data_IF_247420322386
#
_entry.id   IF_247420322386
#
_cell.length_a   1.000
_cell.length_b   1.000
_cell.length_c   1.000
_cell.angle_alpha   90.00
_cell.angle_beta   90.00
_cell.angle_gamma   90.00
#
_symmetry.space_group_name_H-M   'P 1'
#
loop_
_entity.id
_entity.type
_entity.pdbx_description
1 polymer ?
#
# COMPACT_ATOMS: atom_id res chain seq x y z
N UNK A 1 -3.32 -16.98 -13.24
CA UNK A 1 -2.80 -16.19 -12.16
C UNK A 1 -3.51 -16.23 -11.12
N UNK A 2 -2.77 -16.55 -9.71
CA UNK A 2 -3.46 -16.87 -8.51
C UNK A 2 -3.97 -15.43 -7.81
N UNK A 3 -2.57 -14.15 -8.20
CA UNK A 3 -2.64 -12.93 -7.39
C UNK A 3 -1.94 -12.59 -8.09
N UNK A 4 -2.74 -10.70 -8.25
CA UNK A 4 -1.76 -9.84 -8.90
C UNK A 4 -1.86 -8.52 -7.38
N UNK A 5 -1.13 -8.19 -7.27
CA UNK A 5 -0.99 -6.51 -6.44
C UNK A 5 -0.29 -6.07 -6.91
N UNK A 6 -0.82 -4.54 -7.83
CA UNK A 6 -0.18 -3.55 -8.59
C UNK A 6 0.58 -2.36 -7.01
N UNK A 7 0.55 -2.18 -6.05
CA UNK A 7 0.90 -2.03 -5.01
C UNK A 7 2.46 -2.30 -4.30
N UNK A 8 2.78 -3.61 -4.83
CA UNK A 8 3.74 -3.99 -4.28
C UNK A 8 4.51 -4.43 -5.73
N UNK A 9 3.99 -4.36 -6.86
CA UNK A 9 4.53 -4.72 -8.35
C UNK A 9 4.84 -6.19 -8.14
N UNK A 10 3.97 -7.19 -7.69
CA UNK A 10 4.26 -8.90 -7.38
C UNK A 10 2.93 -9.40 -8.37
N UNK A 11 3.23 -10.13 -8.88
CA UNK A 11 1.78 -11.41 -8.86
C UNK A 11 2.85 -12.88 -8.80
N UNK A 12 1.40 -13.03 -8.44
CA UNK A 12 1.58 -15.08 -8.23
C UNK A 12 0.97 -15.80 -9.46
N UNK A 13 1.81 -16.99 -9.83
CA UNK A 13 0.95 -17.56 -11.28
C UNK A 13 1.32 -18.79 -10.60
N UNK A 14 0.06 -19.69 -11.37
CA UNK A 14 0.17 -21.19 -10.80
C UNK A 14 0.59 -22.08 -12.57
N UNK A 15 1.30 -22.52 -12.66
CA UNK A 15 1.57 -23.67 -13.99
C UNK A 15 0.87 -24.47 -13.81
N UNK A 16 0.06 -24.81 -14.87
CA UNK A 16 -0.98 -25.67 -15.10
C UNK A 16 -0.47 -26.82 -15.07
N UNK A 17 0.64 -27.68 -16.36
CA UNK A 17 1.27 -28.33 -15.98
C UNK A 17 2.30 -29.32 -16.32
N UNK A 18 3.01 -28.01 -15.89
CA UNK A 18 4.48 -28.07 -15.08
C UNK A 18 4.53 -29.12 -14.24
N UNK A 19 5.52 -30.21 -14.43
CA UNK A 19 5.81 -31.28 -12.70
C UNK A 19 7.26 -31.02 -12.44
N UNK A 20 7.63 -31.86 -11.74
CA UNK A 20 8.97 -31.54 -11.32
C UNK A 20 9.97 -30.84 -10.97
N UNK A 21 9.12 -29.27 -10.99
CA UNK A 21 9.80 -28.05 -10.33
C UNK A 21 10.54 -28.33 -9.21
N UNK A 22 11.86 -27.42 -9.18
CA UNK A 22 13.01 -27.14 -8.39
C UNK A 22 12.70 -25.51 -7.86
N UNK A 23 12.08 -26.00 -6.64
CA UNK A 23 11.85 -24.74 -5.73
C UNK A 23 13.58 -24.13 -5.36
N UNK A 24 12.85 -22.87 -5.06
CA UNK A 24 13.98 -21.92 -4.45
C UNK A 24 13.57 -21.44 -3.03
N UNK A 25 14.59 -21.24 -1.70
CA UNK A 25 14.28 -20.97 -1.15
C UNK A 25 13.91 -19.14 -0.68
N UNK A 26 13.40 -18.92 -0.07
CA UNK A 26 13.38 -17.46 0.17
C UNK A 26 14.32 -17.05 1.31
N UNK A 27 15.09 -16.53 1.41
CA UNK A 27 15.94 -15.98 2.55
C UNK A 27 15.49 -15.18 3.38
N UNK A 28 15.53 -14.52 5.09
CA UNK A 28 15.61 -13.35 5.59
C UNK A 28 15.74 -12.19 5.24
N UNK A 29 15.32 -11.11 4.49
CA UNK A 29 15.77 -10.16 3.48
C UNK A 29 16.08 -9.04 4.95
N UNK A 30 15.40 -9.15 6.17
CA UNK A 30 16.29 -8.41 7.02
C UNK A 30 17.38 -8.75 7.38
N UNK A 31 17.85 -9.54 7.28
CA UNK A 31 19.53 -9.73 7.58
C UNK A 31 20.52 -9.24 6.56
N UNK A 32 20.09 -9.12 5.09
CA UNK A 32 20.87 -8.67 4.45
C UNK A 32 21.54 -7.64 4.84
N UNK A 33 22.91 -7.00 4.17
CA UNK A 33 23.81 -6.01 4.81
C UNK A 33 24.23 -4.86 3.70
N UNK A 34 24.41 -4.21 3.72
CA UNK A 34 25.43 -3.83 2.03
C UNK A 34 26.79 -3.80 2.41
N UNK A 35 27.29 -4.20 1.12
CA UNK A 35 28.34 -4.93 0.91
C UNK A 35 28.14 -6.48 0.75
N UNK A 36 27.36 -6.92 0.71
CA UNK A 36 26.59 -8.59 0.65
C UNK A 36 26.58 -8.83 -0.91
N UNK A 37 27.41 -9.72 -1.08
CA UNK A 37 27.46 -10.03 -2.98
C UNK A 37 26.47 -11.08 -3.17
N UNK A 38 25.76 -10.73 -4.32
CA UNK A 38 24.56 -10.76 -4.97
C UNK A 38 24.51 -11.67 -6.18
N UNK A 39 23.98 -12.52 -6.44
CA UNK A 39 23.73 -12.60 -8.40
C UNK A 39 22.07 -11.78 -8.82
N UNK A 40 21.71 -11.57 -9.71
CA UNK A 40 21.18 -10.76 -10.34
C UNK A 40 20.44 -11.91 -11.46
N UNK A 41 19.21 -12.55 -11.61
CA UNK A 41 19.15 -14.00 -12.59
C UNK A 41 17.93 -13.72 -13.31
N UNK A 42 17.47 -13.26 -14.60
CA UNK A 42 17.32 -12.82 -15.26
C UNK A 42 17.03 -13.39 -16.86
N UNK A 43 16.53 -13.23 -17.63
CA UNK A 43 16.08 -13.08 -19.07
C UNK A 43 16.67 -11.27 -20.06
N UNK A 44 17.31 -10.80 -19.90
CA UNK A 44 17.35 -9.47 -20.44
C UNK A 44 17.38 -9.78 -21.94
N UNK A 45 16.71 -8.54 -22.70
CA UNK A 45 16.10 -8.30 -23.78
C UNK A 45 15.86 -9.57 -24.43
N UNK A 46 15.79 -10.99 -23.83
CA UNK A 46 15.09 -12.19 -24.08
C UNK A 46 16.13 -12.55 -24.98
N UNK A 47 17.14 -12.79 -24.94
CA UNK A 47 18.67 -13.41 -25.13
C UNK A 47 19.02 -14.73 -25.10
N UNK A 48 18.33 -15.12 -23.21
CA UNK A 48 18.23 -15.92 -22.64
C UNK A 48 18.75 -16.26 -21.01
N UNK A 49 18.70 -16.97 -20.34
CA UNK A 49 18.91 -16.82 -18.96
C UNK A 49 20.24 -16.55 -19.13
N UNK A 50 20.54 -15.01 -18.12
CA UNK A 50 21.42 -14.72 -17.99
C UNK A 50 21.89 -14.45 -16.47
N UNK A 51 23.25 -14.27 -16.13
CA UNK A 51 23.24 -13.82 -14.48
C UNK A 51 24.16 -12.71 -14.71
N UNK A 52 24.43 -12.11 -13.47
CA UNK A 52 24.67 -10.81 -13.64
C UNK A 52 25.60 -10.68 -11.88
N UNK A 53 26.60 -10.12 -11.40
CA UNK A 53 27.06 -10.26 -10.64
C UNK A 53 27.01 -8.63 -9.97
N UNK A 54 26.71 -8.62 -8.44
CA UNK A 54 26.93 -7.37 -7.91
C UNK A 54 27.26 -7.56 -6.75
N UNK A 55 26.82 -6.13 -5.39
CA UNK A 55 26.70 -5.93 -4.40
C UNK A 55 25.29 -5.43 -3.92
N UNK A 56 24.62 -5.65 -2.88
CA UNK A 56 23.88 -4.76 -2.23
C UNK A 56 24.72 -3.72 -2.06
N UNK A 57 24.43 -2.51 -2.46
CA UNK A 57 24.24 -0.69 -2.42
C UNK A 57 23.62 0.04 -1.39
N UNK A 58 22.48 -0.53 -1.29
CA UNK A 58 21.38 -0.03 -0.25
C UNK A 58 20.34 -0.58 -0.02
N UNK A 59 19.58 -0.38 1.28
CA UNK A 59 18.65 -0.96 2.35
C UNK A 59 17.63 0.14 2.05
N UNK A 60 16.32 -0.47 1.99
CA UNK A 60 15.32 0.47 2.45
C UNK A 60 15.00 1.92 1.95
N UNK A 61 15.26 1.92 0.24
CA UNK A 61 14.82 2.84 -0.47
C UNK A 61 13.96 2.87 -0.80
N UNK A 62 12.85 4.22 -0.16
CA UNK A 62 11.88 4.35 -0.21
C UNK A 62 11.55 5.62 -0.93
N UNK A 63 12.52 6.48 -1.16
CA UNK A 63 12.23 7.34 -2.51
C UNK A 63 12.81 7.33 -3.85
N UNK A 64 12.22 6.52 -4.48
CA UNK A 64 12.96 6.16 -6.09
C UNK A 64 11.86 6.39 -6.88
N UNK A 65 10.52 6.56 -6.84
CA UNK A 65 9.29 7.32 -7.81
C UNK A 65 8.86 6.34 -8.42
N UNK A 66 9.42 4.69 -8.47
CA UNK A 66 9.00 3.85 -8.75
C UNK A 66 7.98 2.76 -7.74
N UNK A 67 6.47 2.67 -8.13
CA UNK A 67 5.68 2.27 -7.34
C UNK A 67 5.78 2.92 -6.06
N UNK A 68 4.57 3.22 -5.53
CA UNK A 68 3.64 3.70 -3.91
C UNK A 68 4.12 2.85 -3.20
N UNK A 69 4.93 3.54 -2.09
CA UNK A 69 5.06 2.95 -0.68
C UNK A 69 6.36 1.63 -0.29
N UNK A 70 7.22 1.76 -1.63
CA UNK A 70 8.09 0.12 -1.84
C UNK A 70 9.16 0.33 -1.25
N UNK A 71 9.93 -0.42 0.02
CA UNK A 71 11.33 -0.30 0.25
C UNK A 71 12.21 -1.52 -0.43
N UNK A 72 12.85 -0.59 -1.17
CA UNK A 72 14.12 -1.72 -2.49
C UNK A 72 15.29 -2.18 -1.46
N UNK A 73 15.69 -3.26 -2.31
CA UNK A 73 17.57 -3.45 -1.94
C UNK A 73 17.99 -3.12 -3.19
N UNK A 74 18.45 -2.16 -3.17
CA UNK A 74 19.13 -1.40 -4.14
C UNK A 74 20.47 -2.14 -4.48
N UNK A 75 20.96 -2.36 -5.80
CA UNK A 75 22.28 -3.24 -5.97
C UNK A 75 22.93 -2.80 -7.27
N UNK A 76 23.90 -3.14 -7.53
CA UNK A 76 24.71 -2.21 -8.98
C UNK A 76 25.51 -3.93 -9.70
N UNK A 77 24.51 -5.10 -9.43
CA UNK A 77 24.62 -6.00 -10.60
C UNK A 77 24.05 -5.66 -11.54
N UNK A 78 24.65 -5.79 -12.93
CA UNK A 78 23.92 -5.54 -14.21
C UNK A 78 22.36 -5.48 -14.46
N UNK A 79 20.99 -5.22 -14.71
CA UNK A 79 19.56 -5.64 -14.42
C UNK A 79 19.29 -4.47 -15.58
N UNK A 80 18.89 -5.29 -16.73
CA UNK A 80 18.42 -4.50 -17.82
C UNK A 80 17.14 -5.05 -18.04
N UNK A 81 15.97 -4.51 -18.78
CA UNK A 81 14.93 -5.05 -19.82
C UNK A 81 15.16 -5.88 -19.78
N UNK A 82 13.52 -7.02 -18.82
CA UNK A 82 13.57 -8.62 -18.83
C UNK A 82 14.37 -9.75 -17.92
N UNK A 83 14.59 -8.77 -17.06
CA UNK A 83 15.74 -9.26 -15.66
C UNK A 83 14.33 -8.82 -14.87
N UNK A 84 13.21 -8.16 -14.89
CA UNK A 84 12.05 -7.92 -14.45
C UNK A 84 11.17 -9.30 -13.98
N UNK A 85 10.87 -9.35 -12.68
CA UNK A 85 10.58 -10.47 -12.42
C UNK A 85 11.41 -12.06 -11.89
N UNK A 86 12.52 -11.57 -12.47
CA UNK A 86 13.59 -12.58 -12.31
C UNK A 86 14.42 -12.39 -10.48
N UNK A 87 15.07 -13.19 -10.44
CA UNK A 87 15.43 -13.56 -8.70
C UNK A 87 17.03 -12.50 -8.43
N UNK A 88 16.88 -12.16 -7.29
CA UNK A 88 18.07 -11.91 -6.85
C UNK A 88 18.37 -12.62 -5.46
N UNK A 89 19.89 -13.73 -5.51
CA UNK A 89 20.15 -14.25 -4.68
C UNK A 89 21.21 -14.11 -3.91
N UNK A 90 21.30 -14.48 -2.64
CA UNK A 90 22.42 -14.45 -2.19
C UNK A 90 23.37 -15.86 -2.66
N UNK A 91 24.80 -15.57 -1.83
CA UNK A 91 25.61 -16.38 -2.17
C UNK A 91 25.84 -17.83 -2.12
N UNK A 92 24.52 -18.28 -1.00
CA UNK A 92 23.87 -19.45 -0.71
C UNK A 92 22.78 -20.06 -1.43
N UNK A 93 22.25 -19.12 -2.54
CA UNK A 93 21.51 -19.77 -3.59
C UNK A 93 19.94 -19.44 -3.38
N UNK A 94 20.17 -18.90 -1.93
CA UNK A 94 18.62 -18.16 -1.53
C UNK A 94 18.10 -16.73 -2.30
N UNK A 95 16.41 -16.62 -2.45
CA UNK A 95 16.12 -15.69 -2.67
C UNK A 95 16.16 -14.50 -1.69
N UNK A 96 17.07 -13.38 -1.91
CA UNK A 96 16.58 -12.53 -0.96
C UNK A 96 15.88 -11.32 -1.57
N UNK A 97 15.78 -11.17 -2.70
CA UNK A 97 14.59 -10.28 -3.81
C UNK A 97 13.94 -10.67 -5.21
N UNK A 98 13.57 -9.74 -5.89
CA UNK A 98 12.62 -9.84 -7.12
C UNK A 98 13.09 -8.79 -8.01
N UNK A 99 14.02 -8.87 -8.75
CA UNK A 99 14.56 -7.71 -9.62
C UNK A 99 13.02 -7.22 -10.18
N UNK A 100 12.59 -6.00 -9.98
CA UNK A 100 11.93 -4.88 -10.57
C UNK A 100 11.89 -3.87 -11.81
N UNK A 101 12.64 -3.00 -11.26
CA UNK A 101 13.47 -1.96 -11.97
C UNK A 101 14.49 -1.34 -12.10
N UNK A 102 15.16 -0.20 -12.34
CA UNK A 102 16.43 0.37 -13.11
C UNK A 102 16.15 1.70 -12.91
N UNK A 103 17.28 2.71 -11.82
CA UNK A 103 17.33 3.92 -12.41
C UNK A 103 18.12 3.84 -14.02
N UNK A 104 17.56 4.47 -15.01
CA UNK A 104 18.51 4.43 -16.27
C UNK A 104 17.57 5.87 -16.88
N UNK A 105 18.66 6.49 -17.85
CA UNK A 105 18.48 6.76 -18.97
C UNK A 105 18.74 7.44 -20.30
N UNK A 106 19.13 5.65 -20.38
CA UNK A 106 19.70 5.16 -21.61
C UNK A 106 18.68 4.09 -22.19
N UNK A 107 17.80 3.48 -20.89
CA UNK A 107 17.13 2.38 -20.65
C UNK A 107 18.21 0.83 -20.61
N UNK A 108 19.20 1.20 -20.35
CA UNK A 108 20.21 0.38 -20.05
C UNK A 108 20.67 0.30 -18.14
N UNK A 109 21.22 -0.97 -17.72
CA UNK A 109 22.12 -0.78 -16.47
C UNK A 109 23.45 0.38 -16.46
N UNK A 110 23.15 0.85 -15.03
CA UNK A 110 24.29 2.09 -14.77
C UNK A 110 24.55 1.78 -13.36
N UNK A 111 24.23 0.60 -13.29
CA UNK A 111 25.01 -0.08 -11.77
C UNK A 111 23.96 1.07 -10.60
N UNK A 112 22.85 1.03 -10.89
CA UNK A 112 21.78 1.06 -10.01
C UNK A 112 20.01 0.58 -10.40
N UNK A 113 20.10 -0.68 -10.02
CA UNK A 113 19.28 -1.68 -10.05
C UNK A 113 18.78 -1.96 -8.38
N UNK A 114 17.31 -1.99 -8.74
CA UNK A 114 16.37 -2.23 -7.20
C UNK A 114 15.86 -4.21 -7.46
N UNK A 115 15.98 -4.18 -6.64
CA UNK A 115 14.58 -5.25 -6.27
C UNK A 115 13.71 -5.15 -4.96
N UNK A 116 13.00 -6.07 -5.30
CA UNK A 116 11.74 -6.07 -4.23
C UNK A 116 11.95 -7.52 -2.82
N UNK A 117 11.85 -6.73 -1.91
CA UNK A 117 12.63 -7.75 -0.75
C UNK A 117 11.60 -8.72 -0.42
N UNK A 118 13.01 -10.15 -0.22
CA UNK A 118 12.14 -11.21 -0.04
C UNK A 118 10.53 -11.65 1.20
N UNK A 119 11.19 -10.72 2.18
CA UNK A 119 10.11 -10.24 3.06
C UNK A 119 8.36 -10.06 2.32
N UNK A 120 8.30 -9.20 1.31
CA UNK A 120 7.49 -8.56 0.64
C UNK A 120 7.15 -10.06 0.42
N UNK A 121 7.66 -10.59 -0.80
CA UNK A 121 7.39 -11.77 -1.71
C UNK A 121 6.45 -12.33 -0.68
N UNK A 122 7.04 -12.83 0.28
CA UNK A 122 6.63 -13.87 1.14
C UNK A 122 5.12 -13.40 1.49
N UNK A 123 4.69 -12.55 1.92
CA UNK A 123 3.35 -11.79 2.00
C UNK A 123 2.71 -11.84 1.30
N UNK A 124 2.79 -11.78 0.00
CA UNK A 124 2.36 -11.80 -1.44
C UNK A 124 1.81 -13.64 -1.91
N UNK A 125 3.29 -14.13 -1.63
CA UNK A 125 2.96 -15.74 -2.09
C UNK A 125 2.00 -16.48 -0.70
N UNK A 126 2.04 -15.85 0.63
CA UNK A 126 1.16 -16.41 1.71
C UNK A 126 -0.04 -16.24 1.34
N UNK A 127 -0.87 -15.07 0.97
CA UNK A 127 -1.85 -14.10 1.09
C UNK A 127 -2.39 -15.41 -0.37
N UNK A 128 -1.73 -15.37 -1.41
CA UNK A 128 -2.29 -16.28 -2.61
C UNK A 128 -2.55 -17.48 -2.28
N UNK A 129 -1.65 -18.34 -1.17
CA UNK A 129 -1.51 -19.46 -0.90
C UNK A 129 -3.07 -19.59 0.31
N UNK A 130 -3.18 -18.63 1.00
CA UNK A 130 -4.47 -18.90 1.80
C UNK A 130 -5.97 -18.07 0.58
N UNK A 131 -5.43 -18.16 -0.77
CA UNK A 131 -7.07 -18.07 -1.81
C UNK A 131 -7.51 -16.38 -1.34
N UNK A 132 -6.58 -15.82 -1.17
CA UNK A 132 -7.27 -14.23 -0.59
C UNK A 132 -6.92 -13.75 -2.21
N UNK A 133 -8.03 -12.65 -2.34
CA UNK A 133 -8.30 -11.76 -3.67
C UNK A 133 -7.38 -10.76 -3.69
N UNK A 134 -7.43 -10.40 -2.68
CA UNK A 134 -5.66 -9.08 -2.54
C UNK A 134 -5.25 -9.14 -1.85
N UNK A 135 -3.85 -9.09 -1.58
CA UNK A 135 -2.60 -9.30 -0.45
C UNK A 135 -2.87 -8.74 0.79
N UNK A 136 -3.12 -9.71 1.71
CA UNK A 136 -3.32 -9.54 2.94
C UNK A 136 -2.48 -9.33 3.99
N UNK A 137 -2.50 -8.04 4.41
CA UNK A 137 -1.08 -7.23 5.54
C UNK A 137 -2.04 -6.88 6.88
N UNK A 138 -1.19 -6.46 8.14
CA UNK A 138 -1.49 -5.87 8.88
C UNK A 138 -1.99 -4.24 8.67
N UNK A 139 -3.22 -3.92 8.92
CA UNK A 139 -3.43 -2.79 8.95
C UNK A 139 -3.21 -2.18 10.32
N UNK A 140 -2.41 -0.79 10.19
CA UNK A 140 -1.80 0.04 11.56
C UNK A 140 -2.41 0.80 11.98
N UNK A 141 -3.87 1.07 11.37
CA UNK A 141 -4.83 1.71 11.82
C UNK A 141 -4.32 3.80 12.36
N UNK A 142 -3.17 4.15 11.65
CA UNK A 142 -3.26 5.56 11.66
C UNK A 142 -2.34 6.24 10.66
N UNK A 143 -2.70 7.12 10.36
CA UNK A 143 -1.75 7.92 9.39
C UNK A 143 -0.61 9.11 9.92
N UNK A 144 0.64 8.58 9.42
CA UNK A 144 2.22 9.16 9.17
C UNK A 144 2.38 10.33 8.63
N UNK A 145 3.57 10.98 9.07
CA UNK A 145 3.90 11.53 8.38
C UNK A 145 5.44 12.13 8.92
N UNK A 146 6.01 12.19 8.15
CA UNK A 146 7.54 12.59 8.05
C UNK A 146 8.22 13.62 8.89
N UNK A 147 8.70 13.69 9.75
CA UNK A 147 9.65 14.62 10.37
C UNK A 147 10.18 15.23 9.69
N UNK A 148 9.80 16.81 10.18
CA UNK A 148 10.65 17.47 9.52
C UNK A 148 12.29 18.06 10.47
N UNK A 149 12.91 18.93 9.93
CA UNK A 149 14.16 19.47 10.57
C UNK A 149 13.80 19.85 11.92
N UNK A 150 12.58 20.93 11.84
CA UNK A 150 12.92 22.25 13.17
C UNK A 150 12.09 21.32 14.09
N UNK A 151 10.68 20.31 13.54
CA UNK A 151 10.21 19.56 14.71
C UNK A 151 11.03 18.16 15.50
N UNK A 152 11.95 18.01 14.48
CA UNK A 152 13.44 16.94 15.39
C UNK A 152 14.12 17.70 16.41
N UNK A 153 14.09 18.98 15.71
CA UNK A 153 15.09 19.61 16.22
C UNK A 153 14.22 19.65 17.86
N UNK A 154 12.81 20.27 17.82
CA UNK A 154 12.20 20.90 18.86
C UNK A 154 11.70 19.43 19.68
N UNK A 155 12.21 18.16 19.62
CA UNK A 155 11.29 17.14 19.75
C UNK A 155 13.02 16.69 20.71
N UNK A 156 14.27 17.38 20.48
CA UNK A 156 15.66 16.81 21.05
C UNK A 156 15.87 15.86 20.23
N UNK A 157 15.87 15.42 18.72
CA UNK A 157 15.98 14.23 18.22
C UNK A 157 17.77 15.02 17.50
N UNK A 158 18.63 13.97 17.78
CA UNK A 158 20.06 14.66 16.56
C UNK A 158 19.86 14.58 15.46
N UNK A 159 18.83 14.05 14.27
CA UNK A 159 18.07 14.20 13.24
C UNK A 159 16.86 13.72 13.23
N UNK A 160 16.46 14.30 11.90
CA UNK A 160 15.20 13.95 11.94
C UNK A 160 14.33 12.72 10.98
N UNK A 161 14.59 11.71 12.05
CA UNK A 161 14.57 10.29 11.71
C UNK A 161 13.59 9.45 12.91
N UNK A 162 12.09 9.30 11.92
CA UNK A 162 11.16 9.18 12.92
C UNK A 162 10.04 9.14 11.70
N UNK A 163 8.96 8.83 12.28
CA UNK A 163 7.22 9.04 11.78
C UNK A 163 6.32 9.54 12.97
N UNK A 164 6.14 10.97 12.72
CA UNK A 164 5.52 11.72 13.19
C UNK A 164 3.30 10.79 13.36
N UNK A 165 2.76 10.53 14.52
CA UNK A 165 1.57 10.21 14.22
C UNK A 165 0.61 11.53 14.27
N UNK A 166 0.21 11.53 12.95
CA UNK A 166 -0.65 12.44 12.15
C UNK A 166 -2.46 12.50 12.62
N UNK A 167 -2.43 10.98 12.89
CA UNK A 167 -3.91 11.24 13.30
C UNK A 167 -3.98 9.62 13.68
N UNK A 168 -4.66 9.22 14.63
CA UNK A 168 -5.13 7.29 15.16
C UNK A 168 -6.58 6.97 14.77
N UNK A 169 -7.04 6.08 14.02
CA UNK A 169 -8.38 5.55 13.81
C UNK A 169 -8.97 5.12 15.25
N UNK A 170 -9.94 5.34 15.54
CA UNK A 170 -10.60 5.21 16.88
C UNK A 170 -10.68 3.41 16.77
N UNK A 171 -10.80 2.70 17.74
CA UNK A 171 -11.27 1.53 17.74
C UNK A 171 -10.34 0.61 16.88
N UNK A 172 -8.88 1.14 16.25
CA UNK A 172 -7.69 0.61 15.77
C UNK A 172 -6.73 -0.40 16.17
N UNK A 173 -5.90 -0.81 15.52
CA UNK A 173 -5.15 -1.66 16.32
C UNK A 173 -3.75 -0.55 17.12
N UNK A 174 -3.55 0.32 16.48
CA UNK A 174 -2.72 2.14 17.06
C UNK A 174 -3.67 2.55 18.19
N UNK A 175 -4.74 2.81 17.92
CA UNK A 175 -5.24 3.33 18.99
C UNK A 175 -5.11 2.08 20.46
N UNK A 176 -5.57 0.79 20.13
CA UNK A 176 -5.76 0.16 20.98
C UNK A 176 -4.41 -0.72 21.93
N UNK A 177 -3.07 0.08 20.77
CA UNK A 177 -1.98 0.05 21.53
C UNK A 177 -1.98 0.84 22.30
N UNK A 178 -2.55 2.14 22.50
CA UNK A 178 -2.02 3.40 23.18
C UNK A 178 -1.62 4.42 22.51
N UNK A 179 -1.36 4.38 21.05
CA UNK A 179 -0.83 5.11 20.17
C UNK A 179 -1.41 6.19 20.53
N UNK A 180 -0.69 7.33 20.32
CA UNK A 180 -1.87 9.03 20.19
C UNK A 180 -1.05 10.10 19.04
N UNK A 181 -1.81 10.51 19.10
CA UNK A 181 -1.46 11.52 17.81
C UNK A 181 0.19 12.30 18.95
N UNK A 182 0.96 13.25 17.76
CA UNK A 182 2.11 13.44 18.04
C UNK A 182 3.37 12.87 18.27
N UNK A 183 2.95 11.38 18.79
CA UNK A 183 3.82 10.53 19.15
C UNK A 183 4.87 10.38 17.91
N UNK A 184 6.47 10.34 18.67
CA UNK A 184 7.40 9.84 16.73
C UNK A 184 7.52 8.10 16.96
N UNK A 185 7.10 7.52 16.19
CA UNK A 185 7.60 6.29 15.98
C UNK A 185 8.73 6.08 15.58
N UNK A 186 10.04 5.27 16.18
CA UNK A 186 11.60 5.41 16.07
C UNK A 186 12.13 4.07 15.52
N UNK A 187 11.20 3.02 16.04
CA UNK A 187 11.31 1.63 15.97
C UNK A 187 10.63 0.93 15.51
N UNK A 188 10.55 -0.38 14.98
CA UNK A 188 9.17 -1.15 14.70
C UNK A 188 10.04 -2.86 15.09
N UNK A 189 9.74 -3.51 16.34
CA UNK A 189 10.80 -4.63 16.45
C UNK A 189 12.06 -4.34 16.69
N UNK A 190 12.57 -3.18 17.51
CA UNK A 190 13.91 -3.01 17.79
C UNK A 190 14.46 -2.12 16.56
N UNK A 191 14.24 -2.27 15.26
CA UNK A 191 14.35 -1.85 14.08
C UNK A 191 14.13 -0.52 13.59
N UNK A 192 15.31 0.39 13.19
CA UNK A 192 14.53 1.91 12.84
C UNK A 192 13.99 2.07 12.09
N UNK A 193 12.87 2.76 12.33
CA UNK A 193 12.61 3.52 11.04
C UNK A 193 13.09 5.02 11.18
N UNK A 194 13.38 5.36 9.81
CA UNK A 194 14.00 6.65 9.45
C UNK A 194 12.32 7.45 9.04
N UNK A 195 11.51 7.00 8.43
CA UNK A 195 10.19 7.86 7.47
C UNK A 195 8.85 6.77 7.70
N UNK A 196 8.31 7.81 7.20
CA UNK A 196 6.73 6.72 7.10
C UNK A 196 6.73 5.26 5.91
N UNK A 197 7.73 5.58 5.02
CA UNK A 197 7.35 4.45 4.08
C UNK A 197 8.61 3.14 4.68
N UNK A 198 9.30 3.55 5.40
CA UNK A 198 10.15 2.58 5.97
C UNK A 198 9.37 1.80 7.28
N UNK A 199 8.75 2.45 8.13
CA UNK A 199 7.34 2.50 8.85
C UNK A 199 6.62 1.14 8.10
N UNK A 200 6.09 1.59 6.83
CA UNK A 200 5.07 1.13 6.08
C UNK A 200 5.20 -0.53 5.68
N UNK A 201 6.52 -0.02 5.54
CA UNK A 201 7.50 -1.56 4.70
C UNK A 201 7.32 -2.29 6.16
N UNK A 202 8.13 -1.80 7.01
CA UNK A 202 7.98 -2.69 8.25
C UNK A 202 6.93 -3.44 9.04
N UNK A 203 6.09 -2.77 8.59
CA UNK A 203 4.69 -3.31 9.44
C UNK A 203 3.77 -3.72 8.15
N UNK A 204 4.22 -3.73 7.22
CA UNK A 204 3.34 -4.33 6.55
C UNK A 204 3.59 -5.79 5.96
N UNK A 205 5.27 -6.29 6.66
CA UNK A 205 5.56 -7.08 6.05
C UNK A 205 5.31 -8.44 7.12
N UNK A 206 5.12 -7.83 8.10
CA UNK A 206 4.83 -8.65 9.69
C UNK A 206 3.79 -9.64 9.62
N UNK A 207 3.48 -10.79 9.70
CA UNK A 207 2.45 -11.96 9.76
C UNK A 207 1.47 -11.56 10.60
N UNK A 208 0.66 -11.87 9.99
CA UNK A 208 -0.97 -11.30 10.89
C UNK A 208 -1.13 -12.46 11.94
N UNK A 209 -1.67 -11.94 13.05
CA UNK A 209 -1.90 -13.06 14.19
C UNK A 209 -1.23 -12.54 15.28
N UNK A 210 -0.12 -11.87 14.94
CA UNK A 210 1.01 -11.30 16.39
C UNK A 210 0.68 -9.88 17.11
N UNK A 211 1.57 -9.37 17.36
CA UNK A 211 1.88 -8.30 18.13
C UNK A 211 3.24 -7.86 17.50
N UNK A 212 3.65 -6.48 16.79
CA UNK A 212 4.54 -6.10 16.98
C UNK A 212 4.63 -4.90 18.28
N UNK A 213 6.34 -4.52 18.33
CA UNK A 213 6.96 -3.50 19.30
C UNK A 213 6.95 -2.36 18.56
N UNK A 214 6.32 -1.15 18.98
CA UNK A 214 6.29 -0.12 18.46
C UNK A 214 7.08 0.71 20.01
N UNK A 215 8.82 0.99 19.36
CA UNK A 215 9.74 2.41 20.01
C UNK A 215 9.18 4.05 20.05
N UNK A 216 8.44 4.36 20.59
CA UNK A 216 7.78 5.46 20.65
C UNK A 216 8.48 6.89 21.10
N UNK A 217 8.52 8.03 20.92
CA UNK A 217 9.31 8.95 21.53
C UNK A 217 7.54 10.09 22.32
N UNK A 218 7.79 9.98 23.43
CA UNK A 218 6.25 10.89 23.54
C UNK A 218 6.62 11.95 24.74
N UNK A 219 6.32 12.84 24.39
CA UNK A 219 7.26 14.04 25.44
C UNK A 219 8.34 14.13 26.11
N UNK A 220 9.59 13.76 24.78
CA UNK A 220 10.32 13.45 25.31
C UNK A 220 10.96 12.25 26.14
N UNK A 221 10.29 11.32 26.42
CA UNK A 221 10.38 10.08 26.73
C UNK A 221 10.24 8.96 25.96
N UNK A 222 11.35 7.72 25.66
CA UNK A 222 10.65 6.79 25.24
C UNK A 222 10.01 5.99 25.86
N UNK A 223 8.73 5.23 25.00
CA UNK A 223 7.60 4.60 25.15
C UNK A 223 7.66 3.26 24.65
N UNK A 224 7.37 1.80 25.19
CA UNK A 224 7.51 0.70 24.21
C UNK A 224 5.85 0.44 23.99
N UNK A 225 5.26 0.56 22.76
CA UNK A 225 3.69 0.32 22.66
C UNK A 225 3.63 -0.97 22.19
N UNK A 226 3.04 -2.49 22.63
CA UNK A 226 2.16 -2.97 21.55
C UNK A 226 1.26 -2.64 20.46
N UNK A 227 1.26 -3.32 19.25
CA UNK A 227 0.67 -2.89 17.86
C UNK A 227 0.31 -4.58 17.77
N UNK A 228 -1.14 -5.04 17.35
CA UNK A 228 -1.06 -6.14 17.02
C UNK A 228 -1.88 -6.24 15.72
N UNK A 229 -0.88 -7.31 14.91
CA UNK A 229 -0.93 -7.10 13.40
C UNK A 229 -2.06 -7.89 12.76
N UNK A 230 -3.16 -7.31 12.78
CA UNK A 230 -4.88 -7.63 12.54
C UNK A 230 -5.03 -6.68 10.88
N UNK A 231 -6.04 -7.56 10.16
CA UNK A 231 -6.30 -6.87 8.94
C UNK A 231 -7.05 -5.84 9.24
N UNK A 232 -7.33 -5.12 8.47
CA UNK A 232 -8.47 -3.50 8.49
C UNK A 232 -9.77 -4.20 8.80
N UNK A 233 -10.22 -3.37 10.01
CA UNK A 233 -11.83 -3.79 10.60
C UNK A 233 -13.08 -3.81 9.44
N UNK A 234 -13.21 -4.17 9.36
CA UNK A 234 -14.73 -3.88 8.68
C UNK A 234 -15.61 -3.20 9.82
N UNK A 235 -15.31 -1.86 10.19
CA UNK A 235 -15.99 -1.04 11.15
C UNK A 235 -17.65 -0.84 11.34
N UNK A 236 -18.30 -0.96 9.85
CA UNK A 236 -19.75 -0.59 9.44
C UNK A 236 -20.10 -1.56 8.35
N UNK A 237 -21.09 -2.08 8.23
CA UNK A 237 -21.92 -2.72 6.97
C UNK A 237 -21.39 -2.31 5.82
N UNK A 238 -21.04 -3.14 4.80
CA UNK A 238 -20.96 -2.11 3.38
C UNK A 238 -22.20 -1.81 2.99
N UNK A 239 -23.32 -2.12 3.25
CA UNK A 239 -24.91 -1.91 2.83
C UNK A 239 -24.79 -1.45 1.43
N UNK A 240 -24.96 -2.14 0.37
CA UNK A 240 -24.69 -1.95 -1.25
C UNK A 240 -26.28 -1.12 -1.58
N UNK A 241 -26.36 0.00 -2.10
CA UNK A 241 -27.59 0.75 -2.27
C UNK A 241 -27.58 1.00 -3.88
N UNK A 242 -27.97 0.26 -4.62
CA UNK A 242 -27.95 0.68 -6.35
C UNK A 242 -29.35 2.24 -6.62
N UNK A 243 -28.11 2.95 -6.44
CA UNK A 243 -29.33 4.37 -6.65
C UNK A 243 -29.92 4.57 -7.92
N UNK A 244 -31.17 4.84 -8.24
CA UNK A 244 -32.13 4.84 -9.38
C UNK A 244 -32.75 5.98 -9.57
N UNK A 245 -33.50 6.43 -10.72
CA UNK A 245 -34.30 7.32 -10.88
C UNK A 245 -33.96 8.49 -11.56
N UNK A 246 -34.23 9.52 -12.27
CA UNK A 246 -33.75 10.50 -13.35
C UNK A 246 -32.51 11.53 -12.28
N UNK A 247 -31.45 10.95 -12.10
CA UNK A 247 -30.46 11.67 -11.11
C UNK A 247 -29.13 11.48 -12.42
N UNK A 248 -28.27 12.07 -11.90
CA UNK A 248 -26.63 12.00 -12.18
C UNK A 248 -26.08 10.89 -11.68
N UNK A 249 -26.53 10.48 -10.25
CA UNK A 249 -26.03 8.71 -9.56
C UNK A 249 -27.07 8.17 -10.58
N UNK A 250 -27.65 7.92 -11.07
CA UNK A 250 -28.51 6.84 -11.56
C UNK A 250 -27.64 5.81 -12.38
N UNK A 251 -27.44 4.57 -11.60
CA UNK A 251 -27.23 3.23 -12.71
C UNK A 251 -26.08 3.13 -11.52
N UNK A 252 -25.27 3.74 -10.48
CA UNK A 252 -24.14 3.52 -9.16
C UNK A 252 -24.94 3.12 -8.23
N UNK A 253 -24.11 1.72 -8.16
CA UNK A 253 -24.36 1.03 -6.68
C UNK A 253 -23.06 1.37 -5.56
N UNK A 254 -23.90 2.28 -4.61
CA UNK A 254 -23.00 2.60 -3.70
C UNK A 254 -22.74 1.69 -2.30
N UNK A 255 -21.36 2.04 -1.23
CA UNK A 255 -21.12 1.12 -0.10
C UNK A 255 -20.51 2.14 0.72
N UNK A 256 -21.16 2.18 1.78
CA UNK A 256 -19.94 2.54 3.24
C UNK A 256 -18.94 2.63 2.99
N UNK A 257 -18.26 3.21 3.34
CA UNK A 257 -16.76 2.97 3.26
C UNK A 257 -16.18 2.47 4.60
N UNK A 258 -15.50 1.65 4.75
CA UNK A 258 -14.90 1.38 5.84
C UNK A 258 -13.29 1.24 5.64
N UNK A 259 -12.68 0.77 7.02
CA UNK A 259 -11.07 0.54 6.75
C UNK A 259 -10.73 -0.63 5.72
N UNK A 260 -11.65 -1.65 6.29
CA UNK A 260 -11.54 -3.02 5.28
C UNK A 260 -11.55 -2.71 3.85
N UNK A 261 -13.12 -2.43 3.77
CA UNK A 261 -13.32 -1.84 2.26
C UNK A 261 -12.24 -1.01 1.51
N UNK A 262 -11.91 0.26 1.94
CA UNK A 262 -10.44 1.10 2.00
C UNK A 262 -9.55 0.27 1.36
N UNK A 263 -8.95 -0.71 2.14
CA UNK A 263 -7.88 -1.47 1.62
C UNK A 263 -7.98 -2.35 0.65
N UNK A 264 -9.41 -2.77 0.59
CA UNK A 264 -9.61 -3.72 -1.09
C UNK A 264 -9.65 -3.46 -2.03
N UNK A 265 -10.12 -1.78 -1.78
CA UNK A 265 -10.19 -0.60 -2.88
C UNK A 265 -9.12 -0.15 -3.20
N UNK A 266 -7.98 -0.45 -2.29
CA UNK A 266 -6.71 0.74 -2.71
C UNK A 266 -6.73 2.29 -2.18
N UNK A 267 -7.80 2.84 -1.68
CA UNK A 267 -8.36 3.84 -1.07
C UNK A 267 -7.72 4.71 0.02
N UNK A 268 -6.84 5.60 -0.49
CA UNK A 268 -6.32 6.40 0.98
C UNK A 268 -7.06 6.01 2.50
N UNK A 269 -6.04 5.94 3.45
CA UNK A 269 -6.74 5.79 4.74
C UNK A 269 -6.70 7.62 5.28
N UNK A 270 -8.08 7.13 5.66
CA UNK A 270 -8.61 8.60 5.94
C UNK A 270 -9.70 9.17 5.37
N UNK A 271 -9.83 8.82 3.96
CA UNK A 271 -10.62 9.13 3.11
C UNK A 271 -12.49 8.60 4.04
N UNK A 272 -13.09 9.87 3.98
CA UNK A 272 -14.39 9.73 4.43
C UNK A 272 -15.95 9.63 3.51
N UNK A 273 -16.21 8.93 3.20
CA UNK A 273 -17.68 9.24 2.42
C UNK A 273 -18.37 7.84 2.20
N UNK A 274 -19.25 8.04 0.76
CA UNK A 274 -19.31 6.58 0.26
C UNK A 274 -18.94 6.07 -1.03
N UNK A 275 -18.54 5.14 -1.17
CA UNK A 275 -17.88 4.36 -2.28
C UNK A 275 -18.68 4.52 -3.45
N UNK A 276 -18.19 4.41 -4.73
CA UNK A 276 -18.75 3.48 -5.66
C UNK A 276 -18.72 2.35 -6.11
N UNK A 277 -18.88 1.29 -5.74
CA UNK A 277 -18.58 -0.12 -5.63
C UNK A 277 -18.63 -0.07 -7.12
N UNK A 278 -20.02 -0.43 -7.71
CA UNK A 278 -20.56 -0.72 -9.26
C UNK A 278 -20.62 0.54 -10.12
N UNK A 279 -20.85 0.12 -11.48
CA UNK A 279 -21.45 1.39 -11.90
C UNK A 279 -21.82 0.63 -13.26
N UNK A 280 -23.59 0.67 -13.61
CA UNK A 280 -23.95 -0.18 -14.84
C UNK A 280 -24.01 0.63 -16.32
N UNK A 281 -23.45 0.02 -17.16
CA UNK A 281 -22.78 0.05 -18.42
C UNK A 281 -23.91 0.88 -19.20
N UNK A 282 -23.62 1.99 -19.58
CA UNK A 282 -24.39 2.75 -20.72
C UNK A 282 -25.65 3.67 -19.20
N UNK A 283 -25.40 3.63 -18.46
CA UNK A 283 -26.42 4.16 -17.25
C UNK A 283 -25.84 6.22 -17.29
N UNK A 284 -26.81 7.15 -16.29
CA UNK A 284 -26.61 8.18 -16.80
C UNK A 284 -25.35 8.10 -15.63
N UNK A 285 -25.06 7.82 -14.78
CA UNK A 285 -23.26 7.44 -14.37
C UNK A 285 -22.37 7.71 -15.02
N UNK A 286 -22.44 6.46 -15.67
CA UNK A 286 -21.62 6.17 -16.65
C UNK A 286 -21.13 7.16 -17.70
N UNK A 287 -22.27 7.89 -18.30
CA UNK A 287 -22.10 8.59 -19.48
C UNK A 287 -21.39 10.22 -18.66
N UNK A 288 -22.31 10.40 -17.50
CA UNK A 288 -21.11 11.87 -16.77
C UNK A 288 -19.76 11.05 -16.49
N UNK A 289 -19.38 10.21 -16.56
CA UNK A 289 -17.83 9.62 -15.87
C UNK A 289 -17.32 9.70 -14.55
N UNK A 290 -18.69 8.86 -13.91
CA UNK A 290 -18.36 8.33 -12.62
C UNK A 290 -17.48 7.04 -13.30
N UNK A 291 -16.47 6.81 -11.85
CA UNK A 291 -15.49 5.50 -12.03
C UNK A 291 -16.18 4.72 -10.53
N UNK A 292 -15.94 3.49 -10.67
CA UNK A 292 -15.51 2.66 -9.86
C UNK A 292 -14.72 2.75 -8.84
N UNK A 293 -14.57 3.17 -7.28
CA UNK A 293 -13.31 3.76 -6.58
C UNK A 293 -13.64 5.37 -6.34
N UNK A 294 -14.58 5.72 -7.01
CA UNK A 294 -14.85 7.16 -6.84
C UNK A 294 -15.62 7.40 -5.08
N UNK A 295 -15.23 8.23 -4.56
CA UNK A 295 -15.97 8.85 -3.01
C UNK A 295 -16.92 9.46 -3.03
N UNK A 296 -18.11 9.36 -2.86
CA UNK A 296 -19.00 10.46 -2.70
C UNK A 296 -18.84 10.89 -1.34
N UNK A 297 -18.48 12.75 -1.49
CA UNK A 297 -18.20 13.26 0.28
C UNK A 297 -19.27 13.78 0.17
N UNK A 298 -20.02 14.48 -0.76
CA UNK A 298 -20.79 15.64 -0.66
C UNK A 298 -22.14 15.63 -1.27
N UNK A 299 -23.44 15.92 -1.33
CA UNK A 299 -24.56 16.49 -2.52
C UNK A 299 -25.02 17.26 -1.74
N UNK A 300 -24.99 18.75 -2.93
CA UNK A 300 -25.54 19.49 -2.65
C UNK A 300 -25.39 20.50 -1.02
N UNK A 301 -23.74 20.40 -0.85
CA UNK A 301 -23.09 21.10 0.22
C UNK A 301 -23.32 20.05 1.52
N UNK A 302 -24.35 18.91 1.10
CA UNK A 302 -24.65 17.92 2.49
C UNK A 302 -23.70 16.95 2.80
N UNK A 303 -22.66 16.61 3.67
CA UNK A 303 -21.77 15.79 3.51
C UNK A 303 -23.00 14.07 3.56
N UNK A 304 -22.42 12.89 2.68
CA UNK A 304 -22.49 12.03 2.71
C UNK A 304 -21.47 10.63 3.44
N UNK A 305 -21.88 10.53 4.25
CA UNK A 305 -21.36 9.04 5.42
C UNK A 305 -22.12 8.07 5.15
N UNK A 306 -22.93 7.60 4.88
CA UNK A 306 -24.19 6.34 4.92
C UNK A 306 -24.41 6.25 3.31
N UNK A 307 -24.45 4.83 3.03
CA UNK A 307 -25.09 4.96 1.28
C UNK A 307 -26.71 5.34 1.51
N UNK A 308 -27.69 4.73 2.29
CA UNK A 308 -28.80 5.28 2.79
C UNK A 308 -28.62 6.70 2.46
N UNK A 309 -27.82 7.62 2.86
CA UNK A 309 -28.06 9.24 3.09
C UNK A 309 -27.85 9.52 1.51
N UNK A 310 -27.35 9.00 0.69
CA UNK A 310 -27.16 9.32 -0.82
C UNK A 310 -28.03 8.52 -1.57
N UNK A 311 -29.06 7.82 -1.31
CA UNK A 311 -30.07 7.30 -1.78
C UNK A 311 -31.59 8.43 -1.18
N UNK A 312 -31.30 8.83 0.28
CA UNK A 312 -31.74 9.54 0.58
C UNK A 312 -31.97 11.26 -0.18
N UNK A 313 -31.40 11.45 -0.35
CA UNK A 313 -30.52 13.15 -1.26
C UNK A 313 -31.33 13.05 -2.18
N UNK A 314 -31.21 11.84 -2.98
CA UNK A 314 -31.48 11.37 -4.08
C UNK A 314 -32.90 11.85 -4.66
N UNK A 315 -33.87 11.76 -3.38
CA UNK A 315 -35.36 11.46 -3.58
C UNK A 315 -36.14 12.66 -3.84
N UNK A 316 -35.59 13.79 -3.57
CA UNK A 316 -35.94 15.50 -3.83
C UNK A 316 -35.37 15.64 -5.20
N UNK A 317 -36.61 15.99 -6.42
CA UNK A 317 -36.26 16.43 -7.17
C UNK A 317 -35.49 17.77 -6.89
N UNK A 318 -34.06 17.89 -8.03
CA UNK A 318 -33.49 19.12 -8.04
C UNK A 318 -33.17 19.60 -9.56
N UNK A 319 -33.10 20.75 -9.97
CA UNK A 319 -32.71 21.18 -11.16
C UNK A 319 -31.47 21.04 -11.70
N UNK A 320 -30.34 20.84 -10.53
CA UNK A 320 -29.25 20.81 -10.39
C UNK A 320 -28.54 19.76 -9.53
N UNK A 321 -27.68 19.17 -9.61
CA UNK A 321 -27.02 18.52 -8.49
C UNK A 321 -25.60 18.99 -8.48
N UNK A 322 -25.09 19.43 -7.32
CA UNK A 322 -23.88 19.80 -6.76
C UNK A 322 -22.98 18.38 -6.23
N UNK A 323 -22.28 17.72 -6.74
CA UNK A 323 -21.35 16.45 -5.95
C UNK A 323 -19.91 16.47 -6.05
N UNK A 324 -19.70 16.03 -4.80
CA UNK A 324 -18.15 16.76 -4.06
C UNK A 324 -17.65 15.03 -4.69
N UNK A 325 -16.52 14.61 -5.55
CA UNK A 325 -16.33 13.21 -4.99
C UNK A 325 -14.91 13.44 -4.78
N UNK A 326 -14.09 12.68 -4.27
CA UNK A 326 -12.42 12.42 -4.14
C UNK A 326 -12.58 10.90 -4.58
N UNK A 327 -11.34 11.44 -6.02
CA UNK A 327 -10.81 10.26 -6.54
C UNK A 327 -9.26 10.74 -6.22
N UNK A 328 -8.66 9.34 -6.17
CA UNK A 328 -7.44 8.94 -6.23
C UNK A 328 -6.29 10.32 -4.88
N UNK A 329 -7.31 10.52 -3.97
CA UNK A 329 -7.23 11.39 -3.29
C UNK A 329 -7.55 13.18 -3.41
N UNK A 330 -7.97 13.02 -4.46
CA UNK A 330 -7.91 14.66 -4.74
C UNK A 330 -9.11 14.50 -4.97
N UNK A 331 -10.48 15.88 -3.87
CA UNK A 331 -11.63 16.01 -4.29
C UNK A 331 -11.95 17.15 -5.27
N UNK A 332 -13.42 16.74 -5.88
CA UNK A 332 -13.56 17.61 -7.21
C UNK A 332 -15.38 17.53 -6.87
N UNK A 333 -16.25 19.27 -6.98
CA UNK A 333 -17.12 19.29 -6.92
C UNK A 333 -17.32 19.58 -8.56
N UNK A 334 -18.92 18.71 -9.33
CA UNK A 334 -19.53 18.96 -10.38
C UNK A 334 -20.51 19.09 -10.36
N UNK A 335 -21.15 20.34 -10.84
CA UNK A 335 -22.77 20.14 -11.29
C UNK A 335 -23.24 19.84 -12.24
N UNK A 336 -24.28 19.01 -12.10
CA UNK A 336 -24.98 18.08 -12.67
C UNK A 336 -26.09 18.71 -13.00
N UNK A 337 -27.01 18.84 -14.37
CA UNK A 337 -28.26 19.13 -14.45
C UNK A 337 -28.86 17.88 -13.58
N UNK A 338 -30.18 18.26 -13.51
CA UNK A 338 -31.31 17.50 -12.90
C UNK A 338 -32.53 16.96 -13.77
#
# INVERSE_FOLDING_TARGET
MLLRDPRTDLAVLKLKTAKDLVAIELADSDKVEIGDIVLAIGNPFGVGQTVTQGIVSALARTQIGVGDAQSFIQIDAAINPGNSGGALVDMQGRVIGINTAIFSRSGGSHGIGFAIPAAMVRVVVESARAGAKTVRRPWFGARLQALTPDVADGLGLDRPAGSVVAGVVEKGPAAEGGLRRSDVILAVDGVSVDDPESFGYRFATRPLGGVATLTVLRSGKRVVLPVRLVPAPELRPREPVTLAGRTPLSGITVMNLSPALAEELAIDAGTEGVVVAEIEEGSTAARVGFQKGDIIQALNGEAMTRSRDVEAALRERKRSWEVTISRGGQSATSVFPG
#
